data_IF_436145964906
#
_entry.id   IF_436145964906
#
_cell.length_a   1.000
_cell.length_b   1.000
_cell.length_c   1.000
_cell.angle_alpha   90.00
_cell.angle_beta   90.00
_cell.angle_gamma   90.00
#
_symmetry.space_group_name_H-M   'P 1'
#
loop_
_entity.id
_entity.type
_entity.pdbx_description
1 polymer ?
#
# COMPACT_ATOMS: atom_id res chain seq x y z
N UNK A 1 11.86 4.88 35.79
CA UNK A 1 10.98 3.86 35.17
C UNK A 1 10.72 2.42 35.76
N UNK A 2 12.40 1.91 35.88
CA UNK A 2 12.23 0.53 36.49
C UNK A 2 11.75 0.09 38.51
N UNK A 3 11.36 1.32 38.69
CA UNK A 3 10.53 1.57 40.31
C UNK A 3 9.22 1.29 40.09
N UNK A 4 8.48 1.16 39.30
CA UNK A 4 7.02 1.57 39.03
C UNK A 4 6.18 -0.16 38.44
N UNK A 5 7.51 -0.58 38.12
CA UNK A 5 6.95 -1.86 37.12
C UNK A 5 6.53 -2.59 38.29
N UNK A 6 7.16 -2.61 39.38
CA UNK A 6 7.27 -3.84 40.21
C UNK A 6 5.26 -3.74 40.92
N UNK A 7 4.73 -1.95 40.80
CA UNK A 7 3.00 -2.44 40.62
C UNK A 7 2.62 -2.91 40.25
N UNK A 8 2.92 -2.60 38.88
CA UNK A 8 1.92 -3.78 37.93
C UNK A 8 2.48 -5.49 38.03
N UNK A 9 3.37 -5.35 38.17
CA UNK A 9 3.69 -7.36 38.05
C UNK A 9 3.57 -7.99 39.65
N UNK A 10 3.55 -7.03 40.63
CA UNK A 10 3.15 -7.16 41.86
C UNK A 10 4.49 -7.98 42.49
N UNK A 11 6.08 -7.44 42.05
CA UNK A 11 7.17 -8.04 42.57
C UNK A 11 7.71 -7.09 43.60
N UNK A 12 6.72 -5.68 43.85
CA UNK A 12 6.78 -4.68 44.76
C UNK A 12 5.54 -4.75 45.82
N UNK A 13 5.05 -5.47 46.66
CA UNK A 13 3.99 -5.49 47.53
C UNK A 13 3.74 -4.58 48.23
N UNK A 14 2.70 -4.30 48.89
CA UNK A 14 2.54 -3.00 49.69
C UNK A 14 3.67 -3.21 51.12
N UNK A 15 3.97 -2.81 51.89
CA UNK A 15 4.64 -2.66 52.75
C UNK A 15 3.99 -2.80 54.41
N UNK A 16 4.44 -3.67 55.48
CA UNK A 16 3.43 -3.44 56.34
C UNK A 16 3.87 -2.08 57.29
N UNK A 17 4.78 -1.71 57.15
CA UNK A 17 5.48 -0.15 57.59
C UNK A 17 4.59 1.01 57.31
N UNK A 18 4.00 2.00 57.91
CA UNK A 18 2.78 2.70 57.68
C UNK A 18 3.46 3.95 57.27
N UNK A 19 5.14 4.27 57.30
CA UNK A 19 5.45 5.84 56.97
C UNK A 19 5.61 5.23 55.22
N UNK A 20 6.48 4.35 54.79
CA UNK A 20 6.37 3.36 53.49
C UNK A 20 5.50 2.86 52.55
N UNK A 21 4.25 2.96 53.68
CA UNK A 21 2.94 2.21 53.02
C UNK A 21 2.57 3.76 52.57
N UNK A 22 2.47 4.60 53.30
CA UNK A 22 2.14 6.04 52.31
C UNK A 22 2.77 5.94 51.31
N UNK A 23 3.64 6.07 51.13
CA UNK A 23 4.90 6.17 49.71
C UNK A 23 4.47 5.17 49.03
N UNK A 24 4.57 3.94 49.10
CA UNK A 24 3.75 2.86 48.19
C UNK A 24 2.39 3.14 47.60
N UNK A 25 1.55 3.43 48.16
CA UNK A 25 -0.23 4.13 47.93
C UNK A 25 0.50 5.40 46.78
N UNK A 26 1.04 6.23 47.26
CA UNK A 26 0.91 7.15 45.72
C UNK A 26 1.84 7.02 45.06
N UNK A 27 2.67 5.90 44.73
CA UNK A 27 3.14 5.38 43.51
C UNK A 27 2.00 4.52 43.04
N UNK A 28 1.48 3.85 43.55
CA UNK A 28 0.55 2.85 43.17
C UNK A 28 -0.49 3.73 42.35
N UNK A 29 -0.98 4.98 42.91
CA UNK A 29 -1.86 5.45 42.76
C UNK A 29 -2.01 6.15 41.25
N UNK A 30 -0.83 6.92 41.10
CA UNK A 30 0.29 7.02 39.71
C UNK A 30 -0.01 6.25 38.76
N UNK A 31 0.27 5.14 39.14
CA UNK A 31 0.39 3.61 37.69
C UNK A 31 -1.25 3.60 37.88
N UNK A 32 -2.11 3.50 38.67
CA UNK A 32 -3.55 3.35 38.39
C UNK A 32 -4.02 4.66 37.26
N UNK A 33 -3.61 5.48 38.02
CA UNK A 33 -3.93 7.08 37.05
C UNK A 33 -3.18 7.28 35.27
N UNK A 34 -2.56 6.20 35.26
CA UNK A 34 -1.87 6.08 33.93
C UNK A 34 -2.46 4.65 33.32
N UNK A 35 -3.07 3.89 33.69
CA UNK A 35 -3.60 2.90 33.27
C UNK A 35 -4.86 3.11 33.07
N UNK A 36 -5.87 4.21 33.43
CA UNK A 36 -7.01 4.61 33.43
C UNK A 36 -7.23 5.86 32.34
N UNK A 37 -5.49 6.48 32.16
CA UNK A 37 -5.86 7.40 31.33
C UNK A 37 -5.23 6.71 30.21
N UNK A 38 -4.60 5.53 29.30
CA UNK A 38 -4.66 4.79 28.28
C UNK A 38 -5.29 3.98 27.99
N UNK A 39 -6.96 3.75 28.57
CA UNK A 39 -7.96 3.21 28.73
C UNK A 39 -9.11 4.05 28.03
N UNK A 40 -9.87 3.56 27.04
CA UNK A 40 -11.41 3.93 26.80
C UNK A 40 -12.22 4.04 27.86
N UNK A 41 -13.17 4.98 28.11
CA UNK A 41 -14.05 5.40 28.70
C UNK A 41 -14.83 4.22 29.26
N UNK A 42 -14.96 3.12 28.24
CA UNK A 42 -15.91 2.17 28.93
C UNK A 42 -15.08 0.86 29.56
N UNK A 43 -13.79 0.81 29.43
CA UNK A 43 -13.01 0.38 30.01
C UNK A 43 -12.91 0.54 31.42
N UNK A 44 -12.17 1.88 31.56
CA UNK A 44 -12.13 2.80 32.51
C UNK A 44 -13.47 2.31 33.89
N UNK A 45 -14.24 2.62 33.70
CA UNK A 45 -15.73 2.13 34.26
C UNK A 45 -15.37 0.57 34.96
N UNK A 46 -14.70 -0.27 34.54
CA UNK A 46 -14.62 -1.70 34.56
C UNK A 46 -13.65 -1.56 35.57
N UNK A 47 -12.55 -0.49 35.63
CA UNK A 47 -11.67 -0.38 36.95
C UNK A 47 -12.29 0.02 38.02
N UNK A 48 -13.04 1.05 38.12
CA UNK A 48 -13.29 1.51 39.40
C UNK A 48 -13.52 0.72 40.58
N UNK A 49 -13.80 -0.92 40.58
CA UNK A 49 -13.82 -1.61 41.79
C UNK A 49 -12.48 -1.98 42.08
N UNK A 50 -11.09 -1.79 41.65
CA UNK A 50 -10.04 -2.21 41.60
C UNK A 50 -9.33 -1.18 42.44
N UNK A 51 -8.39 -1.52 43.68
CA UNK A 51 -7.90 -0.94 44.69
C UNK A 51 -5.79 -0.84 44.25
N UNK A 52 -5.52 -0.96 43.43
CA UNK A 52 -4.27 -1.49 43.01
C UNK A 52 -4.08 -1.31 41.07
N UNK A 53 -3.07 -1.24 41.36
CA UNK A 53 -2.41 -0.79 39.89
C UNK A 53 -2.05 -2.68 39.47
N UNK A 54 -1.71 -3.45 40.66
CA UNK A 54 -1.37 -4.70 39.84
C UNK A 54 -3.21 -5.15 39.88
N UNK A 55 -4.12 -5.31 40.85
CA UNK A 55 -5.41 -5.63 40.15
C UNK A 55 -6.21 -5.26 39.56
N UNK A 56 -6.02 -4.26 38.71
CA UNK A 56 -6.35 -3.56 37.68
C UNK A 56 -6.13 -4.13 36.86
N UNK A 57 -4.59 -4.04 36.51
CA UNK A 57 -3.99 -5.16 35.35
C UNK A 57 -4.43 -6.49 35.18
N UNK A 58 -4.70 -7.30 36.31
CA UNK A 58 -5.41 -8.52 36.36
C UNK A 58 -6.01 -8.84 36.18
N UNK A 59 -7.39 -7.83 36.43
CA UNK A 59 -8.58 -7.38 35.48
C UNK A 59 -8.06 -7.62 34.20
N UNK A 60 -7.53 -6.72 33.78
CA UNK A 60 -7.39 -6.22 32.18
C UNK A 60 -7.02 -7.29 31.56
N UNK A 61 -6.27 -8.20 32.11
CA UNK A 61 -5.46 -9.35 31.76
C UNK A 61 -6.52 -10.32 31.25
N UNK A 62 -7.56 -10.97 32.92
CA UNK A 62 -8.76 -11.77 32.30
C UNK A 62 -9.30 -11.42 31.52
N UNK A 63 -10.04 -10.21 31.45
CA UNK A 63 -11.15 -10.14 30.51
C UNK A 63 -10.73 -9.40 29.38
N UNK A 64 -9.27 -8.75 29.02
CA UNK A 64 -9.22 -8.86 27.24
C UNK A 64 -8.15 -9.33 26.64
N UNK A 65 -7.28 -10.28 28.03
CA UNK A 65 -6.07 -10.93 27.42
C UNK A 65 -7.19 -12.16 26.59
N UNK A 66 -7.63 -12.01 25.33
CA UNK A 66 -7.96 -13.43 24.65
C UNK A 66 -7.30 -14.49 24.97
N UNK A 67 -7.85 -15.75 25.30
CA UNK A 67 -6.93 -16.68 24.75
C UNK A 67 -6.38 -16.64 23.48
N UNK A 68 -4.79 -16.59 23.92
CA UNK A 68 -4.30 -16.07 22.39
C UNK A 68 -4.14 -17.39 21.69
N UNK A 69 -5.01 -18.56 21.63
CA UNK A 69 -5.20 -19.29 20.53
C UNK A 69 -6.29 -18.93 19.81
N UNK A 70 -7.03 -17.83 20.29
CA UNK A 70 -8.62 -17.68 19.25
C UNK A 70 -7.79 -16.32 18.52
N UNK A 71 -7.19 -15.36 19.16
CA UNK A 71 -6.47 -14.22 18.73
C UNK A 71 -5.68 -14.91 17.24
N UNK A 72 -4.61 -15.98 17.85
CA UNK A 72 -3.81 -17.04 16.57
C UNK A 72 -4.62 -17.14 15.72
N UNK A 73 -5.63 -18.33 16.04
CA UNK A 73 -6.27 -18.58 14.68
C UNK A 73 -7.21 -17.61 13.88
N UNK A 74 -6.94 -16.06 14.51
CA UNK A 74 -7.81 -14.95 13.75
C UNK A 74 -6.61 -14.68 13.05
N UNK A 75 -5.21 -14.34 13.58
CA UNK A 75 -4.25 -13.71 12.60
C UNK A 75 -3.92 -14.96 11.81
N UNK A 76 -3.85 -15.89 11.90
CA UNK A 76 -3.64 -16.75 11.09
C UNK A 76 -4.62 -16.90 9.67
N UNK A 77 -5.55 -16.77 9.83
CA UNK A 77 -6.60 -16.53 8.67
C UNK A 77 -6.09 -15.44 8.48
N UNK A 78 -5.73 -14.13 8.69
CA UNK A 78 -5.67 -13.12 8.46
C UNK A 78 -4.49 -12.32 7.39
N UNK A 79 -3.53 -13.47 7.85
CA UNK A 79 -2.31 -13.58 7.10
C UNK A 79 -2.03 -14.41 5.92
N UNK A 80 -3.36 -15.78 6.13
CA UNK A 80 -3.93 -16.71 4.67
C UNK A 80 -4.09 -15.53 4.33
N UNK A 81 -5.48 -14.75 4.20
CA UNK A 81 -6.27 -14.15 3.18
C UNK A 81 -5.42 -12.57 2.98
N UNK A 82 -4.31 -12.03 3.46
CA UNK A 82 -3.35 -11.03 3.14
C UNK A 82 -2.82 -10.78 1.85
N UNK A 83 -3.15 -10.46 1.17
CA UNK A 83 -2.21 -10.06 -0.01
C UNK A 83 -2.27 -8.60 -0.56
N UNK A 84 -1.16 -8.36 -1.62
CA UNK A 84 -1.08 -7.16 -1.49
C UNK A 84 -2.05 -5.98 -2.57
N UNK A 85 -2.53 -6.96 -3.50
CA UNK A 85 -4.03 -5.85 -4.00
C UNK A 85 -3.22 -4.93 -4.47
N UNK A 86 -3.93 -3.61 -4.15
CA UNK A 86 -3.61 -2.35 -4.83
C UNK A 86 -2.65 -1.71 -4.21
N UNK A 87 -2.20 -2.25 -2.91
CA UNK A 87 -1.02 -1.27 -2.29
C UNK A 87 0.47 -1.22 -2.83
N UNK A 88 0.71 -0.75 -2.49
CA UNK A 88 2.50 0.08 -2.75
C UNK A 88 3.41 -0.80 -1.98
N UNK A 89 4.08 -1.41 -2.40
CA UNK A 89 4.78 -2.16 -1.58
C UNK A 89 5.62 -1.94 -0.20
N UNK A 90 5.62 -0.30 0.40
CA UNK A 90 5.67 -0.32 1.51
C UNK A 90 4.95 -0.32 2.48
N UNK A 91 3.35 0.50 1.90
CA UNK A 91 2.38 -0.11 2.48
C UNK A 91 1.74 -1.82 3.09
N UNK A 92 1.86 -2.13 1.82
CA UNK A 92 1.71 -4.04 1.85
C UNK A 92 3.04 -4.58 2.95
N UNK A 93 3.97 -4.08 2.92
CA UNK A 93 5.02 -4.42 3.56
C UNK A 93 5.04 -4.03 5.10
N UNK A 94 4.20 -3.50 5.42
CA UNK A 94 4.44 -2.92 7.02
C UNK A 94 2.98 -3.47 7.62
N UNK A 95 2.14 -3.45 6.85
CA UNK A 95 0.64 -4.10 7.23
C UNK A 95 1.08 -6.02 7.58
N UNK A 96 1.78 -6.51 6.42
CA UNK A 96 2.19 -7.64 6.83
C UNK A 96 3.17 -7.93 8.13
N UNK A 97 4.18 -6.98 8.02
CA UNK A 97 4.85 -6.68 9.04
C UNK A 97 4.36 -7.08 10.86
N UNK A 98 3.16 -5.49 10.87
CA UNK A 98 2.41 -5.64 11.91
C UNK A 98 1.40 -7.02 12.75
N UNK A 99 0.85 -7.39 11.50
CA UNK A 99 0.06 -9.01 11.46
C UNK A 99 1.37 -10.31 11.95
N UNK A 100 2.52 -10.36 11.37
CA UNK A 100 3.27 -11.18 11.99
C UNK A 100 4.40 -11.04 13.19
N UNK A 101 4.48 -9.83 13.40
CA UNK A 101 4.73 -9.33 15.04
C UNK A 101 3.85 -10.04 15.54
N UNK A 102 2.76 -9.73 15.97
CA UNK A 102 1.70 -10.01 17.05
C UNK A 102 1.08 -11.69 16.75
N UNK A 103 1.78 -12.23 15.44
CA UNK A 103 1.67 -13.61 15.41
C UNK A 103 2.79 -14.50 15.97
N UNK A 104 4.15 -13.82 15.76
CA UNK A 104 5.26 -14.25 16.48
C UNK A 104 5.43 -13.87 17.94
N UNK A 105 4.70 -13.02 18.46
CA UNK A 105 4.70 -12.55 19.84
C UNK A 105 3.66 -13.80 20.47
N UNK A 106 2.68 -14.30 19.99
CA UNK A 106 1.76 -15.29 20.53
C UNK A 106 2.18 -16.54 20.80
N UNK A 107 3.26 -17.07 19.46
CA UNK A 107 3.97 -18.23 19.44
C UNK A 107 4.90 -18.25 20.55
N UNK A 108 5.63 -17.20 20.73
CA UNK A 108 6.76 -17.20 21.20
C UNK A 108 6.36 -17.66 22.62
N UNK A 109 5.84 -16.65 22.98
CA UNK A 109 5.20 -17.02 24.18
C UNK A 109 4.57 -18.08 24.97
N UNK A 110 4.56 -19.00 23.94
CA UNK A 110 4.01 -20.71 24.13
C UNK A 110 5.31 -21.32 23.78
N UNK A 111 6.51 -21.14 23.32
CA UNK A 111 7.70 -22.00 23.13
C UNK A 111 8.71 -21.68 24.74
N UNK A 112 9.50 -22.74 25.01
CA UNK A 112 10.65 -23.15 25.72
C UNK A 112 11.66 -22.26 25.50
N UNK A 113 12.53 -21.53 26.34
CA UNK A 113 14.20 -20.81 25.21
C UNK A 113 14.72 -21.97 25.02
N UNK A 114 14.53 -22.36 25.35
CA UNK A 114 15.56 -23.92 24.47
C UNK A 114 15.50 -23.83 22.93
N UNK A 115 13.84 -24.32 22.66
CA UNK A 115 13.66 -24.66 21.38
C UNK A 115 12.95 -23.23 20.47
N UNK A 116 12.97 -21.97 21.41
CA UNK A 116 12.73 -20.63 20.53
C UNK A 116 13.77 -20.28 19.11
N UNK A 117 14.96 -20.50 19.09
CA UNK A 117 15.76 -19.83 18.03
C UNK A 117 15.51 -20.96 16.94
N UNK A 118 15.33 -21.81 17.01
CA UNK A 118 15.23 -22.90 15.88
C UNK A 118 13.68 -22.48 15.46
N UNK A 119 12.56 -22.62 16.17
CA UNK A 119 11.42 -22.03 15.90
C UNK A 119 11.55 -20.60 15.09
N UNK A 120 12.20 -19.60 15.68
CA UNK A 120 12.15 -18.51 14.64
C UNK A 120 12.77 -18.81 13.82
N UNK A 121 14.02 -19.71 13.35
CA UNK A 121 14.70 -19.46 11.71
C UNK A 121 13.19 -19.99 11.00
N UNK A 122 12.49 -20.97 11.18
CA UNK A 122 11.47 -21.46 10.49
C UNK A 122 10.87 -20.71 10.22
N UNK A 123 9.95 -19.66 11.62
CA UNK A 123 8.95 -18.52 11.26
C UNK A 123 9.72 -17.06 10.24
N UNK A 124 10.60 -17.07 9.76
CA UNK A 124 11.43 -15.80 9.12
C UNK A 124 11.60 -16.18 7.76
N UNK A 125 11.92 -18.13 7.98
CA UNK A 125 11.86 -18.25 6.18
C UNK A 125 10.04 -18.57 5.77
N UNK A 126 9.07 -19.11 6.43
CA UNK A 126 7.45 -18.79 6.68
C UNK A 126 7.14 -17.56 6.15
N UNK A 127 7.96 -16.38 7.02
CA UNK A 127 7.21 -15.15 6.50
C UNK A 127 7.97 -14.53 5.39
N UNK A 128 9.23 -15.12 4.82
CA UNK A 128 9.47 -14.63 3.81
C UNK A 128 8.72 -15.19 2.35
N UNK A 129 8.32 -16.16 2.65
CA UNK A 129 7.53 -16.82 1.32
C UNK A 129 6.15 -16.51 1.09
N UNK A 130 5.59 -16.64 2.69
CA UNK A 130 4.36 -15.60 2.23
C UNK A 130 4.42 -14.17 1.85
N UNK A 131 5.39 -13.81 2.13
CA UNK A 131 5.44 -12.09 1.60
C UNK A 131 5.38 -12.01 0.36
N UNK A 132 6.07 -13.08 -0.57
CA UNK A 132 6.51 -12.72 -1.43
C UNK A 132 5.43 -13.94 -2.55
N UNK A 133 4.99 -15.22 -1.88
CA UNK A 133 3.69 -15.60 -2.70
C UNK A 133 2.36 -14.80 -2.45
N UNK A 134 2.46 -13.86 -2.46
CA UNK A 134 1.05 -13.07 -1.95
C UNK A 134 1.00 -11.43 -2.78
N UNK A 135 2.48 -11.37 -3.31
CA UNK A 135 2.49 -9.79 -4.04
C UNK A 135 1.77 -10.35 -5.65
N UNK A 136 1.22 -9.19 -5.74
CA UNK A 136 0.46 -8.74 -7.12
C UNK A 136 1.08 -9.11 -8.51
N UNK A 137 0.32 -9.47 -9.32
CA UNK A 137 1.04 -10.36 -10.39
C UNK A 137 2.39 -9.00 -11.27
N UNK A 138 2.30 -8.35 -11.48
CA UNK A 138 3.23 -7.22 -11.71
C UNK A 138 4.90 -7.19 -11.72
N UNK A 139 4.71 -7.76 -10.04
CA UNK A 139 5.90 -8.10 -9.77
C UNK A 139 6.44 -9.95 -10.09
N UNK A 140 5.56 -10.70 -11.04
CA UNK A 140 6.00 -12.05 -10.70
C UNK A 140 7.29 -12.37 -11.16
N UNK A 141 7.93 -11.56 -12.39
CA UNK A 141 9.52 -10.98 -12.28
C UNK A 141 10.57 -11.65 -11.41
N UNK A 142 10.33 -10.39 -10.72
CA UNK A 142 11.04 -10.05 -9.21
C UNK A 142 10.60 -11.17 -8.42
N UNK A 143 9.44 -11.92 -7.93
CA UNK A 143 9.51 -12.54 -7.07
C UNK A 143 10.03 -14.51 -7.38
N UNK A 144 9.84 -14.46 -8.89
CA UNK A 144 10.84 -15.50 -9.19
C UNK A 144 12.07 -15.55 -9.35
N UNK A 145 12.76 -14.17 -9.54
CA UNK A 145 14.17 -13.64 -9.35
C UNK A 145 14.46 -14.13 -7.68
N UNK A 146 13.91 -13.57 -6.99
CA UNK A 146 13.69 -14.30 -5.67
C UNK A 146 14.17 -15.40 -4.84
N UNK A 147 13.44 -15.76 -5.54
CA UNK A 147 12.85 -17.39 -4.80
C UNK A 147 13.49 -18.39 -5.55
N UNK A 148 14.42 -18.06 -7.13
CA UNK A 148 15.74 -18.85 -7.03
C UNK A 148 17.28 -18.53 -6.96
N UNK A 149 17.19 -17.68 -5.86
CA UNK A 149 18.43 -17.34 -5.51
C UNK A 149 18.74 -18.29 -4.50
N UNK A 150 20.38 -18.72 -4.35
CA UNK A 150 21.11 -19.17 -3.71
C UNK A 150 21.93 -18.85 -2.80
N UNK A 151 22.04 -18.73 -1.11
CA UNK A 151 21.21 -18.93 -0.56
C UNK A 151 20.14 -17.93 -0.43
N UNK A 152 18.79 -18.40 -0.09
CA UNK A 152 17.81 -17.81 0.19
C UNK A 152 17.85 -16.06 0.28
N UNK A 153 17.52 -15.14 0.10
CA UNK A 153 17.61 -13.67 0.43
C UNK A 153 16.33 -13.54 2.01
N UNK A 154 16.97 -12.76 2.51
CA UNK A 154 15.94 -12.27 3.75
C UNK A 154 14.73 -11.57 3.30
N UNK A 155 14.10 -11.62 4.17
CA UNK A 155 12.98 -10.48 3.76
C UNK A 155 13.69 -9.42 3.89
N UNK A 156 14.01 -8.59 4.28
CA UNK A 156 14.43 -7.51 4.03
C UNK A 156 15.47 -7.10 2.67
N UNK A 157 16.36 -7.93 2.63
CA UNK A 157 16.54 -8.15 1.45
C UNK A 157 15.65 -7.67 0.08
N UNK A 158 14.61 -8.93 0.52
CA UNK A 158 13.49 -9.20 -0.47
C UNK A 158 12.47 -7.48 -0.60
N UNK A 159 12.22 -7.00 0.68
CA UNK A 159 11.71 -5.73 0.51
C UNK A 159 12.21 -4.70 -0.49
N UNK A 160 13.54 -4.86 0.14
CA UNK A 160 14.54 -3.21 -0.65
C UNK A 160 14.64 -3.90 -2.59
N UNK A 161 14.31 -4.45 -2.53
CA UNK A 161 14.45 -5.14 -4.36
C UNK A 161 13.23 -4.74 -4.96
N UNK A 162 11.93 -5.17 -4.33
CA UNK A 162 11.00 -4.77 -4.61
C UNK A 162 10.25 -3.11 -4.75
N UNK A 163 10.57 -2.78 -4.26
CA UNK A 163 10.77 -1.01 -3.57
C UNK A 163 11.42 -0.51 -5.06
N UNK A 164 12.49 -1.14 -5.77
CA UNK A 164 13.35 -0.24 -6.51
C UNK A 164 12.63 -1.01 -7.75
N UNK A 165 11.98 -2.29 -7.87
CA UNK A 165 11.17 -3.25 -8.96
C UNK A 165 9.95 -2.14 -8.60
N UNK A 166 9.14 -1.86 -8.25
CA UNK A 166 7.79 -0.80 -7.97
C UNK A 166 8.55 0.12 -8.83
N UNK A 167 9.33 0.99 -8.10
CA UNK A 167 9.76 2.56 -9.18
C UNK A 167 10.41 2.39 -10.69
N UNK A 168 11.10 0.86 -10.80
CA UNK A 168 11.04 0.93 -11.96
C UNK A 168 10.03 0.29 -13.09
N UNK A 169 8.94 0.15 -12.75
CA UNK A 169 7.59 -0.23 -12.82
C UNK A 169 6.73 0.94 -13.25
N UNK A 170 6.63 2.12 -12.20
CA UNK A 170 5.86 3.21 -12.64
C UNK A 170 7.12 4.32 -13.35
N UNK A 171 8.01 4.12 -13.43
CA UNK A 171 8.84 4.93 -14.60
C UNK A 171 8.37 4.02 -15.84
N UNK A 172 8.58 2.93 -16.36
CA UNK A 172 7.85 2.33 -17.33
C UNK A 172 6.60 2.53 -17.44
N UNK A 173 5.78 2.70 -17.53
CA UNK A 173 4.52 3.34 -16.87
C UNK A 173 4.12 4.41 -17.49
N UNK A 174 4.95 5.85 -16.85
CA UNK A 174 5.29 6.64 -17.40
C UNK A 174 5.64 7.37 -18.64
N UNK A 175 6.44 6.24 -19.19
CA UNK A 175 7.06 6.74 -20.38
C UNK A 175 6.27 6.23 -21.76
N UNK A 176 5.47 4.89 -21.35
CA UNK A 176 4.29 4.10 -21.88
C UNK A 176 3.08 5.44 -22.86
N UNK A 177 3.22 5.80 -21.24
CA UNK A 177 1.89 7.09 -21.53
C UNK A 177 2.35 8.06 -22.51
N UNK A 178 3.59 8.34 -21.83
CA UNK A 178 4.47 9.78 -22.70
C UNK A 178 4.56 9.32 -24.36
N UNK A 179 4.47 7.95 -24.33
CA UNK A 179 4.48 7.64 -26.03
C UNK A 179 3.48 7.90 -26.92
N UNK A 180 2.13 6.87 -25.78
CA UNK A 180 0.88 6.90 -26.33
C UNK A 180 0.67 8.84 -26.59
N UNK A 181 0.69 9.43 -25.61
CA UNK A 181 0.25 10.78 -26.06
C UNK A 181 1.54 11.66 -27.05
N UNK A 182 2.52 11.42 -27.24
CA UNK A 182 3.15 11.88 -28.45
C UNK A 182 2.18 11.06 -29.62
N UNK A 183 1.74 9.81 -29.58
CA UNK A 183 1.17 9.04 -31.11
C UNK A 183 -0.26 9.76 -31.16
N UNK A 184 -0.66 10.05 -30.39
CA UNK A 184 -2.14 10.97 -30.91
C UNK A 184 -1.74 12.47 -31.39
N UNK A 185 -1.01 13.05 -30.30
CA UNK A 185 -0.44 14.42 -31.21
C UNK A 185 0.31 13.99 -32.62
N UNK A 186 1.19 12.89 -33.06
CA UNK A 186 1.48 13.09 -34.41
C UNK A 186 0.42 12.83 -34.90
N UNK A 187 -0.70 12.08 -35.03
CA UNK A 187 -2.08 11.64 -35.86
C UNK A 187 -2.33 12.72 -36.26
N UNK A 188 -2.74 14.38 -35.05
CA UNK A 188 -3.05 15.62 -35.21
C UNK A 188 -2.08 16.25 -36.13
N UNK A 189 -0.64 15.88 -36.02
CA UNK A 189 -0.05 16.92 -36.69
C UNK A 189 0.18 16.22 -38.44
N UNK A 190 -0.08 14.87 -38.82
CA UNK A 190 0.22 14.23 -39.89
C UNK A 190 -1.06 14.70 -41.04
N UNK A 191 -1.91 15.88 -39.94
CA UNK A 191 -2.89 16.57 -41.33
C UNK A 191 -2.16 17.51 -42.24
N UNK A 192 -0.56 16.97 -43.32
CA UNK A 192 -0.32 17.40 -44.48
C UNK A 192 -1.00 16.40 -45.79
N UNK A 193 -2.23 16.57 -46.24
CA UNK A 193 -2.26 15.50 -47.20
C UNK A 193 -1.12 15.57 -48.21
N UNK A 194 -0.81 14.56 -48.38
CA UNK A 194 -0.01 14.66 -50.01
C UNK A 194 -0.53 14.78 -50.70
N UNK A 195 0.37 16.33 -51.31
CA UNK A 195 -0.34 16.81 -52.42
C UNK A 195 -0.33 16.34 -54.02
N UNK A 196 -1.86 15.82 -53.94
CA UNK A 196 -1.93 15.36 -55.69
C UNK A 196 -1.17 16.27 -56.64
N UNK A 197 -0.48 15.73 -57.45
CA UNK A 197 -0.35 16.78 -58.01
C UNK A 197 -1.50 17.31 -59.50
N UNK A 198 -1.38 18.37 -59.02
CA UNK A 198 -2.64 19.08 -59.65
C UNK A 198 -2.51 19.83 -61.03
N UNK A 199 -0.99 19.25 -61.35
CA UNK A 199 -0.70 19.84 -62.78
C UNK A 199 -1.68 19.47 -64.04
N UNK A 200 -1.88 18.04 -63.71
CA UNK A 200 -3.41 17.35 -65.11
C UNK A 200 -4.18 17.77 -64.48
N UNK A 201 -4.54 18.55 -63.68
CA UNK A 201 -6.81 19.05 -63.21
C UNK A 201 -6.70 20.07 -63.47
N UNK A 202 -7.35 19.89 -64.45
CA UNK A 202 -8.10 21.03 -65.33
C UNK A 202 -9.61 21.49 -64.27
N UNK A 203 -9.23 23.23 -63.74
CA UNK A 203 -10.09 23.80 -63.00
C UNK A 203 -11.38 23.91 -64.02
N UNK A 204 -12.76 23.62 -63.71
CA UNK A 204 -14.07 23.39 -64.44
C UNK A 204 -14.48 24.96 -64.05
N UNK A 205 -13.93 25.95 -63.38
CA UNK A 205 -14.34 27.34 -63.64
C UNK A 205 -13.98 28.20 -64.57
N UNK A 206 -12.49 28.13 -64.56
CA UNK A 206 -11.79 29.18 -65.13
C UNK A 206 -11.18 28.41 -66.90
N UNK A 207 -10.69 26.47 -67.17
CA UNK A 207 -10.05 25.78 -67.51
C UNK A 207 -8.78 25.66 -67.60
N UNK A 208 -8.41 26.49 -66.72
CA UNK A 208 -6.85 26.55 -66.40
C UNK A 208 -6.40 24.78 -65.54
N UNK A 209 -5.15 24.93 -65.69
CA UNK A 209 -4.84 23.32 -65.02
C UNK A 209 -4.18 24.33 -63.49
N UNK A 210 -3.74 23.11 -62.79
CA UNK A 210 -3.19 23.29 -61.22
C UNK A 210 -4.15 24.00 -59.80
N UNK A 211 -5.38 23.58 -60.03
CA UNK A 211 -6.28 24.29 -59.00
C UNK A 211 -7.82 22.92 -58.95
N UNK A 212 -8.34 23.57 -58.36
CA UNK A 212 -9.98 22.75 -58.57
C UNK A 212 -10.69 23.90 -58.42
N UNK A 213 -11.87 23.97 -58.50
CA UNK A 213 -12.75 25.36 -59.17
C UNK A 213 -13.18 25.96 -57.85
N UNK A 214 -13.10 25.29 -56.82
CA UNK A 214 -13.48 25.82 -55.01
C UNK A 214 -12.43 26.07 -55.09
N UNK A 215 -11.01 26.62 -55.30
CA UNK A 215 -10.27 27.57 -54.98
C UNK A 215 -9.47 28.52 -56.29
N UNK A 216 -10.51 28.18 -56.80
CA UNK A 216 -10.15 29.54 -58.30
C UNK A 216 -11.10 31.01 -57.97
N UNK A 217 -9.41 31.51 -58.44
CA UNK A 217 -9.80 33.13 -58.47
C UNK A 217 -10.62 33.72 -59.23
N UNK A 218 -10.95 33.17 -60.48
CA UNK A 218 -12.24 33.10 -61.22
C UNK A 218 -13.22 32.57 -61.10
N UNK A 219 -13.97 32.88 -60.18
CA UNK A 219 -15.40 31.93 -59.45
C UNK A 219 -16.60 32.00 -61.16
N UNK A 220 -16.65 30.87 -61.65
CA UNK A 220 -17.58 31.34 -62.78
C UNK A 220 -18.77 30.05 -62.80
N UNK A 221 -19.84 29.79 -62.27
CA UNK A 221 -21.40 28.80 -62.40
C UNK A 221 -21.28 28.29 -63.62
N UNK A 222 -20.98 27.29 -63.91
CA UNK A 222 -21.34 26.42 -65.10
C UNK A 222 -22.97 25.99 -65.67
N UNK A 223 -23.65 26.43 -64.32
CA UNK A 223 -25.26 25.99 -64.11
C UNK A 223 -25.81 27.37 -64.77
N UNK A 224 -25.84 28.57 -64.04
CA UNK A 224 -26.32 29.66 -63.91
C UNK A 224 -25.60 30.37 -65.09
N UNK A 225 -24.51 30.28 -65.53
CA UNK A 225 -24.00 31.00 -66.54
C UNK A 225 -23.21 32.62 -65.82
N UNK A 226 -23.52 32.75 -64.92
CA UNK A 226 -22.59 33.89 -63.40
C UNK A 226 -21.41 34.11 -63.31
N UNK A 227 -20.84 34.93 -62.87
CA UNK A 227 -19.62 34.85 -62.31
C UNK A 227 -19.60 35.33 -60.39
N UNK A 228 -18.55 35.10 -59.38
CA UNK A 228 -18.68 34.92 -58.40
C UNK A 228 -18.96 33.92 -57.73
N UNK A 229 -19.51 33.13 -57.95
CA UNK A 229 -20.03 31.42 -57.20
C UNK A 229 -19.34 30.54 -58.13
N UNK A 230 -19.90 28.80 -57.69
CA UNK A 230 -19.57 27.76 -58.50
C UNK A 230 -20.65 27.15 -57.71
N UNK A 231 -20.99 25.81 -58.51
CA UNK A 231 -22.58 25.50 -58.25
C UNK A 231 -22.68 24.70 -56.96
N UNK A 232 -21.45 24.18 -56.62
CA UNK A 232 -21.53 24.67 -54.88
C UNK A 232 -22.13 25.11 -53.43
N UNK A 233 -21.56 26.67 -54.31
CA UNK A 233 -22.36 28.00 -53.64
C UNK A 233 -23.62 27.91 -53.37
N UNK A 234 -24.55 27.82 -54.24
CA UNK A 234 -25.59 27.86 -54.55
C UNK A 234 -26.78 26.43 -54.21
#
# INVERSE_FOLDING_TARGET
MAELWGHIDGTTPAPADATKLAEWKIKDARVMSWITGSCDSKIVLNLCPYRSAQTMREYLKKVYNQTNSARRFQLECEIVDYTQGSLSIQDYYSRFQNLWVEFSDIVCAAVSKVSLADVLVVYEISKRDQFLMKLRSDFENAHSNLMNRHPPPTLDVCFSELLREEQRLLTQTTLEQEKMNTTHMAFSVHGKSKGKDMSKVQCFSCKNYGHIAANCTQKFCNYCKKHGHIIKDV
#
